data_IF_815184066487
#
_entry.id   IF_815184066487
#
_cell.length_a   1.000
_cell.length_b   1.000
_cell.length_c   1.000
_cell.angle_alpha   90.00
_cell.angle_beta   90.00
_cell.angle_gamma   90.00
#
_symmetry.space_group_name_H-M   'P 1'
#
loop_
_entity.id
_entity.type
_entity.pdbx_description
1 polymer ?
#
# COMPACT_ATOMS: atom_id res chain seq x y z
N UNK A 1 -16.23 19.64 22.37
CA UNK A 1 -16.44 18.52 22.67
C UNK A 1 -17.63 17.46 21.85
N UNK A 2 -17.23 17.11 20.16
CA UNK A 2 -18.01 16.55 19.79
C UNK A 2 -18.46 14.96 20.74
N UNK A 3 -20.02 14.65 20.56
CA UNK A 3 -20.26 13.63 21.20
C UNK A 3 -20.22 12.72 19.96
N UNK A 4 -19.04 11.58 20.91
CA UNK A 4 -18.67 10.44 19.54
C UNK A 4 -19.62 9.80 19.49
N UNK A 5 -20.27 9.24 18.58
CA UNK A 5 -21.43 8.71 18.20
C UNK A 5 -21.36 7.03 18.17
N UNK A 6 -22.29 6.18 19.23
CA UNK A 6 -21.88 4.71 19.02
C UNK A 6 -21.06 3.99 18.19
N UNK A 7 -21.37 4.34 16.92
CA UNK A 7 -20.81 3.98 15.84
C UNK A 7 -19.33 4.26 15.43
N UNK A 8 -19.02 5.64 16.51
CA UNK A 8 -17.12 5.97 16.50
C UNK A 8 -16.73 5.30 17.34
N UNK A 9 -16.97 4.83 18.47
CA UNK A 9 -16.76 3.85 19.66
C UNK A 9 -16.65 2.54 18.64
N UNK A 10 -17.28 2.34 18.03
CA UNK A 10 -17.23 0.89 17.37
C UNK A 10 -16.39 0.48 16.34
N UNK A 11 -16.10 1.90 15.14
CA UNK A 11 -15.13 1.78 14.48
C UNK A 11 -13.71 1.91 15.47
N UNK A 12 -13.56 2.61 16.50
CA UNK A 12 -12.48 2.73 17.34
C UNK A 12 -12.13 1.31 17.77
N UNK A 13 -12.87 0.35 18.38
CA UNK A 13 -12.33 -0.79 18.63
C UNK A 13 -11.74 -1.67 17.77
N UNK A 14 -12.46 -1.69 16.35
CA UNK A 14 -11.92 -2.77 15.26
C UNK A 14 -11.06 -2.05 14.72
N UNK A 15 -10.65 -0.42 14.50
CA UNK A 15 -9.42 0.37 14.21
C UNK A 15 -7.92 0.05 15.44
N UNK A 16 -8.13 -0.35 16.79
CA UNK A 16 -7.02 -0.27 17.65
C UNK A 16 -6.34 -1.21 17.20
N UNK A 17 -6.25 -2.44 16.69
CA UNK A 17 -5.36 -3.42 16.43
C UNK A 17 -4.26 -3.03 15.58
N UNK A 18 -5.27 -2.20 14.43
CA UNK A 18 -4.24 -1.48 13.42
C UNK A 18 -3.39 -0.49 13.68
N UNK A 19 -3.90 0.68 14.53
CA UNK A 19 -3.50 1.49 15.37
C UNK A 19 -2.26 1.38 15.71
N UNK A 20 -2.00 0.35 16.57
CA UNK A 20 -1.04 -0.18 17.26
C UNK A 20 -0.09 -1.13 16.39
N UNK A 21 -0.26 -1.78 15.31
CA UNK A 21 0.26 -1.64 14.49
C UNK A 21 1.08 -1.01 13.83
N UNK A 22 0.53 0.01 13.18
CA UNK A 22 0.81 1.30 13.04
C UNK A 22 1.96 2.22 13.26
N UNK A 23 1.55 1.95 14.70
CA UNK A 23 2.44 2.81 16.01
C UNK A 23 3.83 2.35 15.61
N UNK A 24 4.43 1.13 15.05
CA UNK A 24 5.89 1.07 14.69
C UNK A 24 6.13 2.20 14.02
N UNK A 25 5.87 2.95 13.26
CA UNK A 25 6.15 3.77 12.39
C UNK A 25 6.37 4.92 12.87
N UNK A 26 7.41 5.52 12.64
CA UNK A 26 7.94 6.64 14.13
C UNK A 26 7.10 8.35 13.03
N UNK A 27 6.66 9.22 14.50
CA UNK A 27 5.94 10.09 13.93
C UNK A 27 6.56 11.04 13.00
N UNK A 28 6.09 12.01 12.07
CA UNK A 28 6.41 12.46 10.81
C UNK A 28 7.13 13.69 11.19
N UNK A 29 6.44 14.14 12.68
CA UNK A 29 7.41 15.33 12.87
C UNK A 29 9.05 15.02 13.40
N UNK A 30 9.78 13.84 13.39
CA UNK A 30 11.38 13.47 13.96
C UNK A 30 11.68 13.75 12.74
N UNK A 31 12.78 14.65 12.65
CA UNK A 31 14.37 14.81 11.57
C UNK A 31 12.86 15.24 10.27
N UNK A 32 12.23 15.90 10.26
CA UNK A 32 11.99 16.49 8.54
C UNK A 32 10.72 15.38 7.92
N UNK A 33 10.29 14.18 8.66
CA UNK A 33 9.80 13.56 8.05
C UNK A 33 10.35 12.28 7.26
N UNK A 34 12.10 12.51 6.79
CA UNK A 34 12.67 11.59 6.36
C UNK A 34 13.06 9.70 7.16
N UNK A 35 12.91 10.02 8.84
CA UNK A 35 12.82 8.77 9.72
C UNK A 35 11.61 8.10 9.01
N UNK A 36 10.24 8.46 9.15
CA UNK A 36 8.77 7.94 8.64
C UNK A 36 8.87 7.50 7.65
N UNK A 37 9.33 7.92 6.51
CA UNK A 37 9.94 7.46 5.13
C UNK A 37 10.28 6.45 5.06
N UNK A 38 11.63 5.98 5.42
CA UNK A 38 12.59 4.93 5.53
C UNK A 38 11.87 3.89 6.00
N UNK A 39 11.08 4.35 7.12
CA UNK A 39 10.82 2.88 8.17
C UNK A 39 9.08 2.56 7.16
N UNK A 40 8.40 3.55 7.00
CA UNK A 40 7.13 2.92 5.82
C UNK A 40 7.97 2.37 4.83
N UNK A 41 9.05 3.07 3.99
CA UNK A 41 9.28 1.78 2.72
C UNK A 41 9.73 0.34 3.29
N UNK A 42 10.78 -0.08 4.50
CA UNK A 42 11.38 -1.08 5.06
C UNK A 42 9.95 -1.87 5.38
N UNK A 43 8.57 -1.27 5.80
CA UNK A 43 7.21 -1.89 6.61
C UNK A 43 6.75 -2.21 5.04
N UNK A 44 6.53 -1.71 4.16
CA UNK A 44 6.14 -2.12 2.70
C UNK A 44 7.00 -3.08 2.41
N UNK A 45 8.26 -3.36 2.06
CA UNK A 45 9.24 -4.52 1.87
C UNK A 45 8.72 -5.46 2.81
N UNK A 46 8.54 -5.70 3.59
CA UNK A 46 8.73 -7.20 4.65
C UNK A 46 6.93 -7.37 4.02
N UNK A 47 6.05 -6.77 4.33
CA UNK A 47 4.62 -6.87 3.89
C UNK A 47 4.69 -7.37 2.45
N UNK A 48 5.41 -6.76 1.66
CA UNK A 48 5.08 -7.51 0.01
C UNK A 48 6.09 -9.10 0.31
N UNK A 49 6.95 -9.08 0.72
CA UNK A 49 7.95 -10.41 1.19
C UNK A 49 6.69 -11.10 1.21
N UNK A 50 6.15 -11.07 2.59
CA UNK A 50 4.96 -11.92 3.15
C UNK A 50 3.96 -12.35 2.45
N UNK A 51 3.20 -11.24 2.10
CA UNK A 51 2.24 -11.86 0.45
C UNK A 51 2.88 -12.80 -0.16
N UNK A 52 3.96 -12.38 -1.31
CA UNK A 52 4.37 -13.32 -2.16
C UNK A 52 4.64 -14.75 -1.51
N UNK A 53 4.90 -14.81 -0.13
CA UNK A 53 5.24 -16.27 -0.23
C UNK A 53 3.27 -16.67 0.61
N UNK A 54 2.60 -16.22 1.04
CA UNK A 54 1.67 -16.49 1.45
C UNK A 54 0.40 -16.61 -0.31
N UNK A 55 0.79 -15.83 -1.18
CA UNK A 55 0.12 -16.00 -2.50
C UNK A 55 0.92 -17.29 -3.15
N UNK A 56 2.05 -17.58 -3.01
CA UNK A 56 2.37 -19.64 -3.34
C UNK A 56 1.61 -20.16 -2.58
N UNK A 57 1.84 -19.82 -1.70
CA UNK A 57 1.52 -21.46 -0.68
C UNK A 57 -0.62 -20.97 -0.81
N UNK A 58 -1.55 -19.99 -1.00
CA UNK A 58 -2.43 -20.61 -1.28
C UNK A 58 -2.61 -20.92 -2.98
N UNK A 59 -1.71 -20.56 -3.72
CA UNK A 59 -2.08 -21.04 -5.23
C UNK A 59 -1.50 -22.34 -5.10
N UNK A 60 -0.71 -23.35 -4.29
CA UNK A 60 -0.92 -24.20 -3.38
C UNK A 60 -1.57 -24.97 -3.25
N UNK A 61 -2.29 -24.66 -2.31
CA UNK A 61 -3.77 -25.11 -1.37
C UNK A 61 -4.70 -24.94 -1.98
N UNK A 62 -5.03 -24.43 -3.09
CA UNK A 62 -6.25 -24.12 -4.27
C UNK A 62 -6.07 -24.61 -5.63
N UNK A 63 -5.13 -25.11 -6.11
CA UNK A 63 -4.61 -25.75 -7.14
C UNK A 63 -4.79 -24.71 -8.36
N UNK A 64 -4.55 -23.81 -8.10
CA UNK A 64 -4.24 -22.17 -9.09
C UNK A 64 -3.25 -21.75 -9.39
N UNK A 65 -2.70 -21.44 -10.46
CA UNK A 65 -1.33 -21.16 -10.69
C UNK A 65 -0.95 -19.95 -9.89
N UNK A 66 0.45 -19.81 -9.30
CA UNK A 66 0.76 -18.96 -8.81
C UNK A 66 0.66 -17.61 -9.42
N UNK A 67 1.09 -17.64 -10.87
CA UNK A 67 0.88 -16.59 -11.59
C UNK A 67 -0.70 -15.90 -11.47
N UNK A 68 -1.84 -16.86 -11.97
CA UNK A 68 -3.26 -16.34 -11.55
C UNK A 68 -3.43 -16.00 -10.29
N UNK A 69 -3.05 -15.99 -9.09
CA UNK A 69 -2.96 -15.93 -7.59
C UNK A 69 -2.23 -14.10 -7.80
N UNK A 70 -0.91 -14.10 -8.42
CA UNK A 70 -0.14 -13.46 -7.99
C UNK A 70 -1.16 -11.60 -8.96
N UNK A 71 -1.47 -12.16 -10.02
CA UNK A 71 -2.32 -10.85 -11.50
C UNK A 71 -3.46 -10.70 -10.73
N UNK A 72 -4.25 -11.44 -9.55
CA UNK A 72 -5.57 -11.12 -9.28
C UNK A 72 -5.77 -10.55 -8.05
N UNK A 73 -5.39 -11.52 -6.90
CA UNK A 73 -5.28 -11.13 -5.34
C UNK A 73 -4.20 -9.66 -5.28
N UNK A 74 -3.02 -10.02 -5.09
CA UNK A 74 -1.65 -8.95 -4.85
C UNK A 74 -2.38 -8.25 -5.97
N UNK A 75 -2.36 -8.16 -6.97
CA UNK A 75 -2.45 -7.21 -7.85
C UNK A 75 -3.77 -5.65 -7.69
N UNK A 76 -4.72 -6.60 -7.05
CA UNK A 76 -5.99 -6.07 -6.61
C UNK A 76 -5.27 -5.27 -4.97
N UNK A 77 -4.44 -6.04 -4.26
CA UNK A 77 -3.96 -5.67 -3.18
C UNK A 77 -3.31 -4.72 -2.98
N UNK A 78 -2.49 -3.98 -4.05
CA UNK A 78 -1.85 -3.00 -4.33
C UNK A 78 -2.52 -1.52 -4.64
N UNK A 79 -3.52 -2.02 -5.73
CA UNK A 79 -4.30 -0.93 -6.61
C UNK A 79 -5.17 -0.75 -5.27
N UNK A 80 -5.96 -1.39 -4.93
CA UNK A 80 -6.82 -0.60 -4.13
C UNK A 80 -6.44 0.68 -3.24
N UNK A 81 -5.52 0.50 -2.27
CA UNK A 81 -4.67 1.24 -1.39
C UNK A 81 -4.92 2.64 -2.15
N UNK A 82 -4.04 2.54 -3.46
CA UNK A 82 -3.57 3.49 -3.94
C UNK A 82 -4.60 4.18 -4.78
N UNK A 83 -5.90 3.60 -5.39
CA UNK A 83 -7.12 4.13 -5.89
C UNK A 83 -7.94 5.17 -3.89
N UNK A 84 -8.03 4.47 -3.05
CA UNK A 84 -8.20 4.98 -2.23
C UNK A 84 -7.93 6.43 -1.59
N UNK A 85 -6.30 6.38 -1.73
CA UNK A 85 -5.35 7.57 -1.82
C UNK A 85 -5.94 8.67 -2.45
N UNK A 86 -5.74 8.31 -4.20
CA UNK A 86 -6.37 9.10 -4.54
C UNK A 86 -7.51 9.77 -4.41
N UNK A 87 -8.59 8.46 -4.03
CA UNK A 87 -9.91 9.40 -4.18
C UNK A 87 -9.91 10.40 -2.83
N UNK A 88 -9.07 10.01 -1.64
CA UNK A 88 -9.04 11.07 -0.41
C UNK A 88 -8.03 12.44 -0.77
N UNK A 89 -7.29 12.26 -1.61
CA UNK A 89 -6.86 13.51 -2.40
C UNK A 89 -7.61 14.25 -2.95
N UNK A 90 -8.54 13.72 -3.93
CA UNK A 90 -9.47 14.17 -4.85
C UNK A 90 -10.54 14.99 -4.51
N UNK A 91 -11.20 14.84 -3.28
CA UNK A 91 -12.17 15.07 -1.89
C UNK A 91 -11.62 16.09 -1.65
N UNK A 92 -10.12 16.01 -1.08
CA UNK A 92 -9.25 17.10 -0.03
C UNK A 92 -8.84 18.17 -0.80
N UNK A 93 -8.59 18.28 -1.90
CA UNK A 93 -8.28 19.35 -2.94
C UNK A 93 -9.07 20.01 -3.86
N UNK A 94 -9.58 21.07 -3.76
CA UNK A 94 -10.35 21.95 -4.68
C UNK A 94 -10.21 21.79 -6.26
N UNK A 95 -8.77 22.14 -6.61
CA UNK A 95 -8.83 21.81 -8.15
C UNK A 95 -8.33 20.00 -8.82
N UNK A 96 -8.22 18.88 -7.61
CA UNK A 96 -8.31 17.87 -7.67
C UNK A 96 -6.87 17.42 -8.35
N UNK A 97 -5.65 18.63 -8.44
CA UNK A 97 -4.40 18.00 -9.00
C UNK A 97 -3.70 17.57 -8.61
N UNK A 98 -3.67 17.07 -7.21
CA UNK A 98 -2.78 15.84 -6.54
C UNK A 98 -3.19 14.21 -7.11
N UNK A 99 -4.62 14.33 -7.07
CA UNK A 99 -5.04 13.01 -7.74
C UNK A 99 -4.47 12.56 -8.73
N UNK A 100 -4.62 13.55 -9.74
CA UNK A 100 -4.00 13.46 -10.83
C UNK A 100 -2.67 13.57 -10.97
N UNK A 101 -1.45 13.79 -10.10
CA UNK A 101 -0.61 13.45 -9.82
C UNK A 101 -0.35 12.12 -9.62
N UNK A 102 -0.72 11.66 -8.19
CA UNK A 102 -1.08 10.47 -8.03
C UNK A 102 -1.10 9.06 -8.30
N UNK A 103 -2.24 9.47 -9.98
CA UNK A 103 -2.83 8.47 -10.07
C UNK A 103 -1.64 8.22 -11.49
N UNK A 104 -1.37 9.43 -12.22
CA UNK A 104 0.18 9.36 -13.36
C UNK A 104 1.20 8.74 -12.67
N UNK A 105 1.26 9.05 -11.38
CA UNK A 105 2.43 8.79 -10.87
C UNK A 105 3.06 7.49 -10.30
N UNK A 106 1.81 6.80 -10.14
CA UNK A 106 2.12 5.64 -9.05
C UNK A 106 1.89 4.31 -10.50
N UNK A 107 0.87 4.64 -11.29
CA UNK A 107 1.22 3.88 -12.71
C UNK A 107 2.14 4.14 -13.63
N UNK A 108 2.85 5.37 -13.61
CA UNK A 108 4.44 5.32 -13.99
C UNK A 108 5.44 4.64 -13.34
N UNK A 109 5.28 4.45 -12.16
CA UNK A 109 6.24 3.73 -11.45
C UNK A 109 6.30 2.19 -11.67
N UNK A 110 5.01 1.69 -11.63
CA UNK A 110 4.47 0.44 -11.85
C UNK A 110 5.22 -0.55 -12.89
N UNK A 111 5.35 0.61 -13.98
CA UNK A 111 5.42 0.34 -15.71
C UNK A 111 7.11 0.31 -15.30
N UNK A 112 7.29 1.80 -15.59
CA UNK A 112 8.75 1.87 -15.86
C UNK A 112 9.78 1.48 -14.65
N UNK A 113 9.30 1.42 -12.90
CA UNK A 113 10.05 0.37 -12.27
C UNK A 113 9.75 -0.79 -11.86
N UNK A 114 8.47 -1.18 -11.79
CA UNK A 114 8.17 -2.36 -11.86
C UNK A 114 7.87 -3.42 -13.06
N UNK A 115 7.83 -3.02 -13.60
CA UNK A 115 8.44 -4.21 -15.30
C UNK A 115 9.95 -3.94 -16.02
N UNK A 116 10.28 -2.50 -16.32
CA UNK A 116 10.98 -2.19 -16.74
C UNK A 116 12.80 -1.93 -15.87
N UNK A 117 12.71 -2.28 -15.12
CA UNK A 117 13.61 -2.34 -13.61
C UNK A 117 14.37 -3.91 -13.64
N UNK A 118 13.18 -5.03 -13.01
CA UNK A 118 13.37 -6.38 -13.21
C UNK A 118 14.11 -6.43 -14.69
N UNK A 119 13.55 -5.97 -16.06
CA UNK A 119 14.01 -7.02 -16.78
C UNK A 119 15.64 -5.88 -17.53
N UNK A 120 15.68 -5.07 -16.80
CA UNK A 120 17.15 -4.59 -17.21
C UNK A 120 18.18 -5.14 -16.21
N UNK A 121 17.74 -5.60 -15.07
CA UNK A 121 18.23 -6.29 -14.71
C UNK A 121 18.98 -7.58 -14.58
N UNK A 122 18.18 -8.22 -15.34
CA UNK A 122 18.25 -9.39 -15.69
C UNK A 122 18.43 -9.71 -17.33
N UNK A 123 18.37 -8.51 -17.83
CA UNK A 123 19.77 -8.07 -19.09
C UNK A 123 21.01 -7.81 -18.92
N UNK A 124 21.34 -7.74 -17.93
CA UNK A 124 22.71 -7.21 -17.64
C UNK A 124 23.21 -8.31 -16.72
N UNK A 125 22.73 -9.34 -16.48
CA UNK A 125 23.06 -10.71 -15.67
C UNK A 125 22.99 -11.51 -16.78
#
# INVERSE_FOLDING_TARGET
>A
MADATPADWIIHIIAMPWKVFFAVVPPTDYAGGWISFFCALAAIAIVTILIGDLAALLGCAFGISPFATAITFVALGTSLPDTFASKSAAIQDECADASIGNITGSNSVNVFLGLGLPWAVGAIY
#
